data_IF_909830453873
#
_entry.id   IF_909830453873
#
_cell.length_a   1.000
_cell.length_b   1.000
_cell.length_c   1.000
_cell.angle_alpha   90.00
_cell.angle_beta   90.00
_cell.angle_gamma   90.00
#
_symmetry.space_group_name_H-M   'P 1'
#
loop_
_entity.id
_entity.type
_entity.pdbx_description
1 polymer ?
#
# COMPACT_ATOMS: atom_id res chain seq x y z
N UNK A 1 14.87 12.41 3.98
CA UNK A 1 13.39 12.26 3.88
C UNK A 1 12.43 12.46 4.81
N UNK A 2 11.44 12.68 4.82
CA UNK A 2 10.25 12.61 5.63
C UNK A 2 9.57 12.06 5.24
N UNK A 3 7.92 11.30 6.07
CA UNK A 3 6.85 10.99 6.18
C UNK A 3 6.27 10.66 4.81
N UNK A 4 5.95 12.37 4.66
CA UNK A 4 5.02 13.27 3.33
C UNK A 4 5.94 12.93 2.18
N UNK A 5 6.97 12.82 2.08
CA UNK A 5 8.27 12.23 1.17
C UNK A 5 7.72 10.90 0.58
N UNK A 6 8.11 9.87 1.72
CA UNK A 6 8.05 8.55 1.19
C UNK A 6 6.69 8.01 0.93
N UNK A 7 5.87 8.74 1.25
CA UNK A 7 4.14 8.58 0.90
C UNK A 7 3.75 9.11 -0.84
N UNK A 8 4.67 10.21 -0.84
CA UNK A 8 4.48 10.73 -2.42
C UNK A 8 5.71 9.87 -3.08
N UNK A 9 6.78 9.15 -2.70
CA UNK A 9 7.31 8.45 -3.68
C UNK A 9 6.56 6.70 -3.95
N UNK A 10 5.68 6.49 -3.39
CA UNK A 10 4.97 5.41 -3.90
C UNK A 10 4.02 5.35 -4.65
N UNK A 11 3.23 6.60 -4.82
CA UNK A 11 2.25 7.16 -5.54
C UNK A 11 2.62 7.00 -7.06
N UNK A 12 1.70 6.29 -7.79
CA UNK A 12 1.86 5.66 -8.97
C UNK A 12 0.38 5.30 -9.94
N UNK A 13 0.24 6.99 -10.07
CA UNK A 13 -1.59 6.86 -10.40
C UNK A 13 -1.74 6.01 -11.34
N UNK A 14 -2.85 4.89 -11.45
CA UNK A 14 -3.13 4.44 -12.75
C UNK A 14 -4.63 4.26 -13.00
N UNK A 15 -4.85 4.60 -14.32
CA UNK A 15 -6.44 3.89 -14.49
C UNK A 15 -6.53 2.67 -15.29
N UNK A 16 -7.55 1.71 -14.34
CA UNK A 16 -7.63 0.40 -14.77
C UNK A 16 -8.97 0.40 -15.26
N UNK A 17 -8.97 -1.16 -15.76
CA UNK A 17 -10.49 -1.43 -16.50
C UNK A 17 -11.21 -0.97 -15.91
N UNK A 18 -12.38 -0.07 -16.56
CA UNK A 18 -13.47 0.54 -15.22
C UNK A 18 -13.63 1.95 -15.28
N UNK A 19 -12.12 2.90 -15.80
CA UNK A 19 -12.17 4.23 -15.50
C UNK A 19 -11.62 4.46 -14.37
N UNK A 20 -11.22 3.18 -13.33
CA UNK A 20 -10.96 3.72 -12.19
C UNK A 20 -9.40 4.22 -11.57
N UNK A 21 -9.56 5.39 -11.24
CA UNK A 21 -7.92 5.34 -10.41
C UNK A 21 -7.38 4.87 -9.47
N UNK A 22 -6.42 4.39 -9.24
CA UNK A 22 -5.51 3.24 -8.15
C UNK A 22 -4.29 4.07 -7.98
N UNK A 23 -3.69 3.68 -6.77
CA UNK A 23 -2.83 4.41 -6.65
C UNK A 23 -2.14 5.51 -6.46
N UNK A 24 -3.61 6.68 -6.17
CA UNK A 24 -2.80 7.73 -6.16
C UNK A 24 -3.13 8.48 -4.73
N UNK A 25 -3.28 7.96 -4.21
CA UNK A 25 -3.28 8.19 -2.92
C UNK A 25 -1.81 6.82 -2.09
N UNK A 26 -1.01 7.79 -1.23
CA UNK A 26 0.01 6.91 -0.21
C UNK A 26 -0.08 7.31 1.12
N UNK A 27 0.40 6.25 1.53
CA UNK A 27 0.64 6.36 3.15
C UNK A 27 2.16 5.51 3.43
N UNK A 28 2.47 6.53 4.63
CA UNK A 28 3.84 5.72 5.20
C UNK A 28 3.89 6.18 6.83
N UNK A 29 3.90 5.06 7.35
CA UNK A 29 3.73 4.95 8.56
C UNK A 29 5.35 4.34 9.37
N UNK A 30 5.61 4.96 10.04
CA UNK A 30 6.84 4.67 11.04
C UNK A 30 6.98 4.24 12.45
N UNK A 31 7.77 3.20 12.70
CA UNK A 31 7.53 2.35 13.81
C UNK A 31 7.98 3.22 14.83
N UNK A 32 8.56 2.50 16.14
CA UNK A 32 9.38 2.77 17.12
C UNK A 32 11.03 2.69 16.84
N UNK A 33 10.95 1.55 16.25
CA UNK A 33 12.75 1.20 15.97
C UNK A 33 13.07 2.01 15.07
N UNK A 34 12.30 2.87 13.64
CA UNK A 34 12.87 3.53 12.55
C UNK A 34 12.32 2.76 11.68
N UNK A 35 11.55 1.97 11.30
CA UNK A 35 11.18 0.65 10.28
C UNK A 35 10.55 2.14 9.24
N UNK A 36 10.73 1.88 8.17
CA UNK A 36 8.92 2.64 7.43
C UNK A 36 8.25 1.77 6.75
N UNK A 37 6.87 1.59 6.45
CA UNK A 37 6.32 0.52 5.61
C UNK A 37 5.24 1.68 4.73
N UNK A 38 4.88 1.88 3.68
CA UNK A 38 4.25 2.04 2.55
C UNK A 38 3.09 1.48 2.45
N UNK A 39 2.07 2.02 2.06
CA UNK A 39 1.13 1.93 1.06
C UNK A 39 0.45 2.83 -0.07
N UNK A 40 -0.40 2.22 -0.82
CA UNK A 40 -1.34 2.84 -1.97
C UNK A 40 -2.78 2.49 -1.85
N UNK A 41 -3.40 2.80 -1.96
CA UNK A 41 -4.90 2.81 -2.89
C UNK A 41 -5.04 2.35 -3.68
N UNK A 42 -6.12 1.14 -3.30
CA UNK A 42 -7.04 0.10 -4.48
C UNK A 42 -8.13 1.11 -4.76
N UNK A 43 -8.64 1.47 -5.52
CA UNK A 43 -10.29 1.80 -5.37
C UNK A 43 -10.63 0.46 -6.29
N UNK A 44 -11.46 -0.42 -6.29
CA UNK A 44 -12.03 -1.10 -6.71
C UNK A 44 -13.51 -1.15 -6.37
N UNK A 45 -14.44 -1.08 -7.45
CA UNK A 45 -15.49 -0.65 -7.49
C UNK A 45 -15.94 -1.60 -6.64
N UNK A 46 -17.43 -1.23 -5.95
CA UNK A 46 -18.41 -2.32 -4.92
C UNK A 46 -18.07 -2.58 -3.78
N UNK A 47 -17.09 -1.53 -2.87
CA UNK A 47 -16.68 -1.22 -1.66
C UNK A 47 -15.69 -2.49 -1.09
N UNK A 48 -15.20 -3.23 -2.12
CA UNK A 48 -13.51 -4.08 -1.69
C UNK A 48 -11.97 -3.57 -2.00
N UNK A 49 -12.52 -1.68 -1.89
CA UNK A 49 -11.35 -1.27 -2.39
C UNK A 49 -10.59 -1.28 -0.85
N UNK A 50 -9.21 -0.82 -0.94
CA UNK A 50 -7.85 -0.32 0.31
C UNK A 50 -7.54 0.52 0.36
N UNK A 51 -7.87 1.09 1.14
CA UNK A 51 -7.55 2.49 1.72
C UNK A 51 -6.03 2.23 1.51
N UNK A 52 -4.86 3.68 1.50
CA UNK A 52 -3.68 3.52 1.35
C UNK A 52 -3.02 2.87 2.83
N UNK A 53 -3.76 3.76 3.91
CA UNK A 53 -3.12 3.38 5.09
C UNK A 53 -3.28 1.79 5.88
N UNK A 54 -4.66 1.32 5.21
CA UNK A 54 -4.58 0.16 5.91
C UNK A 54 -3.62 -0.97 4.84
N UNK A 55 -3.40 -0.19 3.80
CA UNK A 55 -2.09 -1.24 2.95
C UNK A 55 -1.14 -1.03 3.53
N UNK A 56 -0.52 0.36 3.93
CA UNK A 56 0.88 0.52 4.82
C UNK A 56 0.71 -0.17 5.76
N UNK A 57 -0.15 -0.75 6.87
CA UNK A 57 -0.40 -1.33 8.02
C UNK A 57 -0.30 -3.00 7.62
N UNK A 58 -1.28 -3.36 6.69
CA UNK A 58 -1.13 -4.58 6.07
C UNK A 58 0.85 -5.01 6.09
N UNK A 59 0.89 -4.36 5.15
CA UNK A 59 2.84 -4.14 4.52
C UNK A 59 3.75 -4.05 5.98
N UNK A 60 3.66 -3.30 6.94
CA UNK A 60 4.10 -3.31 8.36
C UNK A 60 3.42 -4.69 8.83
N UNK A 61 2.74 -5.40 8.98
CA UNK A 61 2.47 -6.74 9.30
C UNK A 61 2.78 -8.31 8.67
N UNK A 62 2.37 -7.74 7.54
CA UNK A 62 3.23 -9.34 6.83
C UNK A 62 4.75 -8.73 7.14
N UNK A 63 5.95 -7.74 6.50
CA UNK A 63 6.89 -7.79 6.98
C UNK A 63 7.40 -8.02 7.97
N UNK A 64 6.72 -7.69 9.02
CA UNK A 64 7.22 -7.71 10.48
C UNK A 64 7.06 -8.60 11.03
N UNK A 65 5.84 -9.50 10.77
CA UNK A 65 5.57 -10.82 11.54
C UNK A 65 5.46 -12.09 10.44
N UNK A 66 5.36 -11.89 9.60
CA UNK A 66 4.92 -12.80 8.20
C UNK A 66 6.24 -13.34 7.44
N UNK A 67 7.20 -13.61 7.80
CA UNK A 67 7.82 -14.34 6.59
C UNK A 67 7.40 -15.27 5.41
N UNK A 68 6.28 -14.63 4.95
CA UNK A 68 6.08 -15.36 3.82
C UNK A 68 6.59 -14.76 2.29
N UNK A 69 8.07 -15.88 1.94
CA UNK A 69 8.67 -15.49 0.58
C UNK A 69 7.77 -16.81 -0.54
N UNK A 70 6.77 -16.59 -0.84
CA UNK A 70 5.85 -17.23 -1.98
C UNK A 70 5.78 -16.47 -3.15
N UNK A 71 5.52 -17.20 -4.67
CA UNK A 71 5.53 -17.06 -5.86
C UNK A 71 3.60 -17.07 -5.40
N UNK A 72 2.93 -16.18 -5.43
CA UNK A 72 1.21 -16.51 -5.53
C UNK A 72 1.09 -16.98 -7.29
N UNK A 73 0.61 -17.77 -7.56
CA UNK A 73 0.02 -18.10 -8.67
C UNK A 73 -1.60 -18.14 -8.09
N UNK A 74 -2.33 -17.36 -8.83
CA UNK A 74 -3.86 -17.81 -8.88
C UNK A 74 -4.29 -18.14 -10.26
N UNK A 75 -5.42 -19.06 -10.35
CA UNK A 75 -5.86 -19.34 -11.47
C UNK A 75 -7.14 -19.15 -11.84
#
# INVERSE_FOLDING_TARGET
MNLIEKAKSVIRPKIIANKKLVADVGAALMTDKGNIYTGVCIDTNEGSGICAERNAMANMIIVSVLSFRTNMHTN
#
